data_IF_271100283420
#
_entry.id   IF_271100283420
#
_cell.length_a   1.000
_cell.length_b   1.000
_cell.length_c   1.000
_cell.angle_alpha   90.00
_cell.angle_beta   90.00
_cell.angle_gamma   90.00
#
_symmetry.space_group_name_H-M   'P 1'
#
loop_
_entity.id
_entity.type
_entity.pdbx_description
1 polymer ?
#
# COMPACT_ATOMS: atom_id res chain seq x y z
N UNK A 1 3.79 -0.01 7.30
CA UNK A 1 4.45 0.43 5.98
C UNK A 1 5.16 1.62 5.86
N UNK A 2 6.12 1.71 5.41
CA UNK A 2 6.61 2.77 4.87
C UNK A 2 6.53 3.35 3.25
N UNK A 3 5.90 4.36 2.92
CA UNK A 3 6.15 4.98 1.89
C UNK A 3 5.95 6.32 1.10
N UNK A 4 7.56 6.65 0.76
CA UNK A 4 8.21 7.87 0.27
C UNK A 4 7.85 8.68 1.70
N UNK A 5 8.85 8.22 2.41
CA UNK A 5 8.79 8.79 4.07
C UNK A 5 7.57 8.79 4.77
N UNK A 6 6.49 8.61 4.61
CA UNK A 6 5.27 8.35 5.20
C UNK A 6 5.11 6.90 5.93
N UNK A 7 4.80 6.84 7.17
CA UNK A 7 5.17 5.78 7.32
C UNK A 7 3.19 5.39 8.08
N UNK A 8 2.81 4.36 7.80
CA UNK A 8 1.43 3.72 8.09
C UNK A 8 1.31 2.52 8.50
N UNK A 9 0.55 2.60 9.48
CA UNK A 9 -0.17 1.20 9.83
C UNK A 9 -1.59 0.90 9.43
N UNK A 10 -1.80 -0.04 8.66
CA UNK A 10 -2.76 -0.25 7.99
C UNK A 10 -3.58 -1.50 8.43
N UNK A 11 -4.59 -1.09 8.56
CA UNK A 11 -5.94 -2.61 9.19
C UNK A 11 -6.82 -2.58 7.83
N UNK A 12 -6.99 -3.70 7.40
CA UNK A 12 -8.08 -4.62 6.77
C UNK A 12 -9.02 -5.09 7.14
N UNK A 13 -10.39 -4.93 7.13
CA UNK A 13 -11.51 -5.74 7.25
C UNK A 13 -12.43 -5.87 6.32
N UNK A 14 -12.72 -7.07 5.66
CA UNK A 14 -13.42 -7.17 4.57
C UNK A 14 -12.83 -6.22 3.08
N UNK A 15 -13.89 -5.21 2.66
CA UNK A 15 -13.85 -4.82 1.76
C UNK A 15 -12.84 -3.44 2.03
N UNK A 16 -12.85 -3.21 3.50
CA UNK A 16 -12.36 -1.75 4.05
C UNK A 16 -10.97 -1.65 4.33
N UNK A 17 -9.93 -0.70 4.03
CA UNK A 17 -9.06 -0.59 4.64
C UNK A 17 -8.59 0.96 5.63
N UNK A 18 -8.20 0.75 6.49
CA UNK A 18 -7.60 2.25 7.13
C UNK A 18 -6.30 2.39 6.88
N UNK A 19 -5.47 3.32 6.90
CA UNK A 19 -4.41 3.56 6.64
C UNK A 19 -4.19 4.83 7.92
N UNK A 20 -3.54 4.96 9.44
CA UNK A 20 -3.14 5.55 9.67
C UNK A 20 -2.16 6.00 9.75
N UNK A 21 -1.36 7.54 9.64
CA UNK A 21 -0.20 7.67 9.39
C UNK A 21 0.33 7.89 10.88
N UNK A 22 1.53 7.22 11.23
CA UNK A 22 2.24 6.96 12.68
C UNK A 22 3.13 7.76 13.19
N UNK A 23 4.00 8.42 11.57
CA UNK A 23 4.95 9.29 11.71
C UNK A 23 4.77 10.66 11.62
N UNK A 24 5.28 11.80 12.22
CA UNK A 24 5.38 13.18 11.98
C UNK A 24 5.85 13.39 10.65
N UNK A 25 4.94 14.72 10.19
CA UNK A 25 5.33 15.08 9.07
C UNK A 25 4.67 16.72 9.25
N UNK A 26 5.64 17.69 8.55
CA UNK A 26 5.27 19.10 8.66
C UNK A 26 3.76 18.79 7.65
N UNK A 27 2.73 19.72 7.91
CA UNK A 27 1.38 20.00 7.32
C UNK A 27 1.76 19.35 5.49
N UNK A 28 1.46 18.20 5.18
CA UNK A 28 1.33 17.67 4.04
C UNK A 28 -0.11 17.49 3.36
N UNK A 29 0.15 18.26 2.16
CA UNK A 29 -1.62 18.10 1.61
C UNK A 29 -2.43 16.37 1.57
N UNK A 30 -3.20 16.34 1.68
CA UNK A 30 -4.00 15.28 1.62
C UNK A 30 -3.92 14.39 0.18
N UNK A 31 -3.68 15.26 -0.68
CA UNK A 31 -3.77 14.53 -2.14
C UNK A 31 -2.74 13.16 -2.35
N UNK A 32 -1.50 14.60 -2.33
CA UNK A 32 -0.19 13.21 -2.03
C UNK A 32 -0.26 11.34 -1.39
N UNK A 33 -0.80 12.48 0.31
CA UNK A 33 -0.49 11.56 1.12
C UNK A 33 -1.83 9.91 0.71
N UNK A 34 -2.95 10.49 0.08
CA UNK A 34 -3.97 9.77 -0.44
C UNK A 34 -3.04 8.74 -1.12
N UNK A 35 -2.38 8.82 -1.92
CA UNK A 35 -2.07 8.33 -2.91
C UNK A 35 -0.65 7.35 -2.15
N UNK A 36 -0.25 7.53 -1.27
CA UNK A 36 1.19 6.62 -0.63
C UNK A 36 -0.05 6.08 0.06
N UNK A 37 -1.16 6.71 0.98
CA UNK A 37 -2.08 5.80 1.96
C UNK A 37 -2.75 4.83 0.40
N UNK A 38 -3.45 4.84 -0.44
CA UNK A 38 -3.94 3.73 -1.29
C UNK A 38 -2.67 3.05 -1.87
N UNK A 39 -1.49 2.79 -1.81
CA UNK A 39 -0.50 2.49 -2.28
C UNK A 39 -0.13 1.06 -1.00
N UNK A 40 -0.56 1.75 0.14
CA UNK A 40 -0.23 0.91 1.38
C UNK A 40 -1.03 0.13 1.76
N UNK A 41 -2.68 0.33 1.32
CA UNK A 41 -3.90 -0.08 1.58
C UNK A 41 -3.94 -1.51 0.25
N UNK A 42 -3.46 -1.05 -0.73
CA UNK A 42 -3.36 -2.00 -1.88
C UNK A 42 -2.28 -2.93 -1.66
N UNK A 43 -0.88 -2.91 -0.92
CA UNK A 43 -0.04 -3.57 -0.79
C UNK A 43 -0.46 -4.45 0.34
N UNK A 44 -0.54 -3.94 1.26
CA UNK A 44 -1.20 -4.72 3.10
C UNK A 44 -2.29 -6.23 2.82
N UNK A 45 -3.63 -5.00 1.71
CA UNK A 45 -4.77 -5.97 1.10
C UNK A 45 -4.47 -7.05 0.37
N UNK A 46 -3.38 -7.08 -0.82
CA UNK A 46 -3.55 -7.55 -1.90
C UNK A 46 -4.67 -7.15 -2.35
N UNK A 47 -5.50 -6.32 -2.54
CA UNK A 47 -7.00 -5.79 -3.03
C UNK A 47 -6.70 -4.87 -4.07
N UNK A 48 -7.45 -4.43 -4.80
CA UNK A 48 -7.86 -3.75 -5.41
C UNK A 48 -8.46 -2.50 -5.11
N UNK A 49 -7.70 -1.11 -4.50
CA UNK A 49 -8.09 -0.08 -4.09
C UNK A 49 -9.01 0.73 -5.24
N UNK A 50 -10.49 1.26 -4.79
CA UNK A 50 -11.75 1.43 -5.50
C UNK A 50 -11.51 3.08 -5.15
N UNK A 51 -11.03 3.67 -4.11
CA UNK A 51 -11.42 5.05 -3.49
C UNK A 51 -10.58 5.15 -2.02
N UNK A 52 -10.53 5.89 -1.77
CA UNK A 52 -10.05 6.76 -0.55
C UNK A 52 -10.21 7.90 0.07
N UNK A 53 -11.01 7.72 1.34
CA UNK A 53 -11.31 8.86 1.87
C UNK A 53 -10.65 9.79 2.78
N UNK A 54 -10.82 10.76 3.70
CA UNK A 54 -10.62 10.48 5.00
C UNK A 54 -9.21 11.97 4.52
N UNK A 55 -8.23 12.42 5.60
CA UNK A 55 -7.29 13.29 5.72
C UNK A 55 -5.86 12.92 5.98
N UNK A 56 -4.81 13.46 6.36
CA UNK A 56 -3.48 13.37 6.09
C UNK A 56 -3.12 12.46 7.51
N UNK A 57 -4.04 12.32 8.45
CA UNK A 57 -3.76 11.52 9.25
C UNK A 57 -4.00 10.00 9.31
N UNK A 58 -5.73 10.17 9.03
CA UNK A 58 -6.03 8.89 8.72
C UNK A 58 -6.84 8.98 7.14
N UNK A 59 -6.80 7.77 6.25
CA UNK A 59 -7.27 7.74 5.87
C UNK A 59 -8.19 6.31 5.42
N UNK A 60 -9.03 6.28 4.44
CA UNK A 60 -10.08 5.14 4.77
C UNK A 60 -10.45 4.81 3.05
N UNK A 61 -9.69 3.40 2.60
CA UNK A 61 -9.85 2.92 1.37
C UNK A 61 -11.09 1.92 1.35
N UNK A 62 -12.05 2.20 -0.13
CA UNK A 62 -12.59 1.15 0.00
C UNK A 62 -11.84 -0.06 -1.18
N UNK A 63 -12.28 -1.61 -0.83
CA UNK A 63 -11.34 -2.21 -1.39
C UNK A 63 -11.87 -2.88 -2.53
N UNK A 64 -12.12 -3.32 -3.52
CA UNK A 64 -12.57 -4.71 -4.28
C UNK A 64 -11.66 -6.06 -4.56
N UNK A 65 -11.57 -6.73 -3.56
CA UNK A 65 -11.20 -8.21 -3.47
C UNK A 65 -11.91 -8.54 -4.60
N UNK A 66 -11.54 -9.07 -5.44
CA UNK A 66 -12.14 -10.78 -6.02
C UNK A 66 -11.26 -11.62 -5.76
N UNK A 67 -12.27 -12.50 -4.96
CA UNK A 67 -11.68 -13.60 -4.53
C UNK A 67 -10.42 -14.68 -4.19
N UNK A 68 -10.17 -14.61 -3.16
CA UNK A 68 -8.68 -15.25 -2.81
C UNK A 68 -7.97 -15.84 -4.31
N UNK A 69 -7.42 -14.93 -4.79
CA UNK A 69 -6.26 -15.06 -6.19
C UNK A 69 -5.96 -13.80 -7.05
N UNK A 70 -6.69 -12.70 -6.43
CA UNK A 70 -6.37 -11.56 -7.49
C UNK A 70 -4.90 -11.19 -7.36
N UNK A 71 -3.85 -11.31 -8.09
CA UNK A 71 -2.48 -10.80 -7.88
C UNK A 71 -2.70 -9.35 -7.28
N UNK A 72 -1.74 -9.27 -6.14
CA UNK A 72 -1.13 -8.01 -5.42
C UNK A 72 -1.12 -6.69 -6.52
N UNK A 73 -2.28 -5.44 -7.03
CA UNK A 73 -2.40 -4.60 -7.52
C UNK A 73 -1.03 -3.94 -7.49
N UNK A 74 -0.14 -3.97 -8.56
CA UNK A 74 1.36 -3.70 -8.41
C UNK A 74 0.47 -2.62 -9.83
N UNK A 75 1.14 -1.45 -8.77
CA UNK A 75 1.27 0.18 -9.48
C UNK A 75 2.08 -0.37 -10.97
N UNK A 76 1.70 0.52 -12.27
CA UNK A 76 2.03 0.41 -13.59
C UNK A 76 3.82 1.16 -12.86
N UNK A 77 4.71 0.43 -13.52
CA UNK A 77 5.96 0.93 -12.68
C UNK A 77 6.85 0.40 -12.00
N UNK A 78 6.11 -0.17 -11.28
CA UNK A 78 7.02 -1.37 -9.99
C UNK A 78 7.01 -2.52 -10.99
N UNK A 79 8.39 -3.15 -10.83
CA UNK A 79 8.67 -4.62 -10.80
C UNK A 79 9.65 -5.04 -9.68
N UNK A 80 8.69 -5.79 -9.42
CA UNK A 80 8.88 -6.42 -7.73
C UNK A 80 10.40 -7.02 -7.95
N UNK A 81 11.40 -7.17 -6.83
CA UNK A 81 12.28 -7.53 -6.93
C UNK A 81 12.19 -9.09 -6.56
N UNK A 82 12.86 -10.07 -7.08
CA UNK A 82 12.86 -11.06 -7.06
C UNK A 82 13.81 -11.81 -5.31
N UNK A 83 13.20 -12.56 -4.34
CA UNK A 83 13.64 -12.38 -3.37
C UNK A 83 15.03 -13.52 -3.82
N UNK A 84 16.11 -13.54 -3.96
CA UNK A 84 17.10 -14.39 -3.38
C UNK A 84 17.61 -15.22 -2.70
N UNK A 85 16.29 -16.01 -1.91
CA UNK A 85 16.52 -17.32 -0.20
C UNK A 85 16.03 -17.91 -0.73
N UNK A 86 16.41 -19.12 -0.22
CA UNK A 86 16.01 -20.75 -0.61
C UNK A 86 14.86 -21.45 -0.15
N UNK A 87 13.92 -20.33 0.56
CA UNK A 87 12.86 -21.05 0.51
C UNK A 87 11.73 -19.89 -0.04
N UNK A 88 12.11 -19.34 -1.07
CA UNK A 88 11.20 -18.25 -2.00
C UNK A 88 9.76 -19.65 -2.75
N UNK A 89 8.56 -19.79 -2.08
CA UNK A 89 7.07 -20.25 -3.01
C UNK A 89 6.62 -19.25 -3.28
N UNK A 90 7.49 -18.53 -4.45
CA UNK A 90 6.57 -17.90 -5.88
C UNK A 90 5.92 -16.87 -5.07
N UNK A 91 5.83 -15.99 -4.04
CA UNK A 91 5.40 -14.87 -3.85
C UNK A 91 6.24 -13.95 -3.59
N UNK A 92 6.61 -12.53 -3.94
CA UNK A 92 7.42 -11.61 -3.78
C UNK A 92 6.98 -11.32 -2.58
N UNK A 93 7.94 -11.00 -1.59
CA UNK A 93 8.11 -10.61 -0.23
C UNK A 93 8.05 -9.32 -0.12
N UNK A 94 6.32 -8.59 0.17
CA UNK A 94 6.21 -6.91 0.22
C UNK A 94 7.18 -6.57 1.45
N UNK A 95 7.88 -5.90 0.83
CA UNK A 95 8.99 -5.08 2.10
C UNK A 95 9.91 -3.93 1.52
N UNK A 96 10.33 -4.15 0.09
CA UNK A 96 11.64 -3.51 -0.28
C UNK A 96 11.53 -3.14 -1.94
N UNK A 97 11.31 -1.83 -1.56
CA UNK A 97 11.58 -0.56 -3.01
C UNK A 97 11.05 -1.18 -4.37
N UNK A 98 9.36 0.00 -4.14
CA UNK A 98 9.68 0.49 -5.22
C UNK A 98 10.26 1.75 -4.68
N UNK A 99 11.78 1.62 -5.24
CA UNK A 99 12.35 2.86 -5.73
C UNK A 99 12.30 3.60 -6.97
N UNK A 100 12.20 4.88 -6.83
CA UNK A 100 11.47 5.84 -7.79
C UNK A 100 12.51 5.68 -9.13
N UNK A 101 12.25 5.30 -10.20
CA UNK A 101 13.16 5.31 -12.00
C UNK A 101 13.07 6.77 -11.88
N UNK A 102 14.02 7.38 -11.62
CA UNK A 102 14.24 8.90 -12.14
C UNK A 102 13.16 10.17 -11.83
#
# INVERSE_FOLDING_TARGET
>A
MTVEGSVFDVRVKGDLAEAVRVNTQYAPRFGPIRQRAAFAMAQVSGCRVVDVLGDQALATGRLSCKGAGAAPYLAKNCTPIPDGGPHARGLPKVGTLCTSAE
#
